data_IF_859693599431
#
_entry.id   IF_859693599431
#
_cell.length_a   1.000
_cell.length_b   1.000
_cell.length_c   1.000
_cell.angle_alpha   90.00
_cell.angle_beta   90.00
_cell.angle_gamma   90.00
#
_symmetry.space_group_name_H-M   'P 1'
#
loop_
_entity.id
_entity.type
_entity.pdbx_description
1 polymer ?
#
# COMPACT_ATOMS: atom_id res chain seq x y z
N UNK A 1 15.15 38.24 59.84
CA UNK A 1 14.95 38.94 58.51
C UNK A 1 14.76 38.00 57.56
N UNK A 2 13.88 37.32 56.89
CA UNK A 2 13.71 36.15 55.88
C UNK A 2 13.23 37.27 54.74
N UNK A 3 14.02 36.78 53.54
CA UNK A 3 13.19 37.38 52.37
C UNK A 3 12.90 36.14 51.63
N UNK A 4 11.60 35.71 51.71
CA UNK A 4 10.78 35.21 50.79
C UNK A 4 11.07 35.88 49.22
N UNK A 5 11.93 34.96 48.21
CA UNK A 5 11.14 35.07 46.81
C UNK A 5 10.82 34.14 45.97
N UNK A 6 9.28 34.66 45.76
CA UNK A 6 8.19 34.23 44.40
C UNK A 6 8.71 33.90 43.39
N UNK A 7 8.87 32.75 43.23
CA UNK A 7 9.17 32.72 41.75
C UNK A 7 7.53 32.41 41.05
N UNK A 8 7.55 33.33 39.97
CA UNK A 8 6.75 32.72 39.20
C UNK A 8 6.72 32.01 38.07
N UNK A 9 6.19 30.96 38.15
CA UNK A 9 5.92 29.81 36.69
C UNK A 9 6.07 30.41 35.39
N UNK A 10 6.55 29.83 34.32
CA UNK A 10 5.92 30.63 32.87
C UNK A 10 5.09 29.43 32.33
N UNK A 11 3.80 29.66 33.26
CA UNK A 11 2.36 28.91 32.13
C UNK A 11 2.31 29.47 31.10
N UNK A 12 2.89 30.24 30.08
CA UNK A 12 3.18 31.08 28.80
C UNK A 12 3.18 29.94 27.84
N UNK A 13 4.19 29.00 27.70
CA UNK A 13 4.23 28.50 27.27
C UNK A 13 4.30 27.17 26.69
N UNK A 14 3.34 26.50 27.23
CA UNK A 14 2.41 25.29 26.76
C UNK A 14 0.98 25.43 25.98
N UNK A 15 0.87 27.00 26.06
CA UNK A 15 -0.66 27.31 24.93
C UNK A 15 0.41 27.69 23.86
N UNK A 16 1.42 28.08 23.01
CA UNK A 16 1.16 28.40 22.01
C UNK A 16 1.64 26.99 21.28
N UNK A 17 2.37 26.02 22.17
CA UNK A 17 2.39 24.90 20.67
C UNK A 17 1.54 24.30 20.94
N UNK A 18 0.11 24.06 21.36
CA UNK A 18 -1.11 23.70 21.12
C UNK A 18 -1.92 24.05 19.88
N UNK A 19 -1.59 25.72 19.51
CA UNK A 19 -2.24 26.20 18.89
C UNK A 19 -1.66 26.46 17.46
N UNK A 20 -0.57 25.30 17.05
CA UNK A 20 -0.10 24.99 15.64
C UNK A 20 -0.25 23.40 15.63
N UNK A 21 -0.75 22.92 16.28
CA UNK A 21 -1.36 21.54 16.25
C UNK A 21 -2.84 21.33 14.98
N UNK A 22 -3.60 22.53 15.44
CA UNK A 22 -4.61 22.77 15.39
C UNK A 22 -5.33 23.56 14.03
N UNK A 23 -4.36 23.73 13.26
CA UNK A 23 -4.14 24.47 12.01
C UNK A 23 -3.75 23.77 10.59
N UNK A 24 -3.21 22.45 10.21
CA UNK A 24 -3.09 21.66 9.51
C UNK A 24 -4.61 21.64 8.61
N UNK A 25 -4.61 22.34 7.47
CA UNK A 25 -6.26 21.45 6.67
C UNK A 25 -5.84 20.04 6.34
N UNK A 26 -6.70 19.57 7.50
CA UNK A 26 -6.70 17.69 6.82
C UNK A 26 -7.38 18.49 5.46
N UNK A 27 -6.58 18.00 4.48
CA UNK A 27 -7.08 17.52 2.94
C UNK A 27 -7.75 16.40 3.49
N UNK A 28 -9.14 16.10 3.50
CA UNK A 28 -9.91 15.04 3.99
C UNK A 28 -10.30 14.89 2.35
N UNK A 29 -9.99 13.35 2.08
CA UNK A 29 -10.67 12.74 1.03
C UNK A 29 -11.60 12.99 1.14
N UNK A 30 -12.96 13.02 -0.51
CA UNK A 30 -14.05 13.49 -0.45
C UNK A 30 -14.71 12.20 -1.43
N UNK A 31 -15.82 11.50 -1.10
CA UNK A 31 -15.87 10.72 -1.84
C UNK A 31 -17.01 11.31 -3.02
N UNK A 32 -17.76 12.39 -2.59
CA UNK A 32 -18.63 13.03 -3.15
C UNK A 32 -17.89 13.96 -4.43
N UNK A 33 -16.98 14.63 -4.22
CA UNK A 33 -16.70 15.43 -4.53
C UNK A 33 -15.10 14.81 -5.51
N UNK A 34 -15.02 14.89 -7.17
CA UNK A 34 -13.90 14.49 -8.20
C UNK A 34 -12.89 15.03 -7.50
N UNK A 35 -11.53 14.34 -8.09
CA UNK A 35 -10.45 14.55 -7.52
C UNK A 35 -9.93 15.59 -8.69
N UNK A 36 -8.64 16.43 -8.45
CA UNK A 36 -8.63 17.31 -9.06
C UNK A 36 -7.89 17.10 -10.21
N UNK A 37 -7.52 16.05 -10.59
CA UNK A 37 -7.25 15.55 -12.36
C UNK A 37 -7.38 14.62 -12.35
N UNK A 38 -7.42 13.46 -13.49
CA UNK A 38 -7.47 12.61 -14.12
C UNK A 38 -6.16 11.74 -14.49
N UNK A 39 -4.86 11.99 -13.69
CA UNK A 39 -3.85 10.96 -13.52
C UNK A 39 -2.66 12.02 -13.88
N UNK A 40 -1.40 11.99 -12.68
CA UNK A 40 -0.48 12.10 -13.16
C UNK A 40 0.46 11.31 -13.56
N UNK A 41 0.42 10.08 -12.64
CA UNK A 41 1.33 9.22 -13.41
C UNK A 41 0.87 7.94 -14.58
N UNK A 42 2.13 7.26 -14.93
CA UNK A 42 1.44 6.70 -16.52
C UNK A 42 1.08 5.51 -16.08
N UNK A 43 0.04 5.31 -15.72
CA UNK A 43 -0.97 3.22 -15.95
C UNK A 43 0.29 2.91 -16.21
N UNK A 44 0.15 1.28 -15.82
CA UNK A 44 0.67 0.19 -16.49
C UNK A 44 -0.05 -0.55 -17.26
N UNK A 45 0.72 -1.21 -18.08
CA UNK A 45 -0.09 -1.59 -19.25
C UNK A 45 -0.96 -3.02 -18.90
N UNK A 46 -1.55 -3.41 -19.54
CA UNK A 46 -2.93 -4.50 -19.43
C UNK A 46 -2.49 -5.67 -20.51
N UNK A 47 -1.87 -6.96 -20.37
CA UNK A 47 -0.90 -7.04 -18.99
C UNK A 47 -0.17 -6.45 -18.72
N UNK A 48 0.18 -6.33 -17.24
CA UNK A 48 1.21 -5.63 -17.06
C UNK A 48 2.93 -6.65 -17.36
N UNK A 49 3.54 -5.53 -17.61
CA UNK A 49 4.96 -6.50 -18.26
C UNK A 49 5.58 -7.21 -17.25
N UNK A 50 6.16 -8.34 -17.16
CA UNK A 50 7.20 -8.89 -16.03
C UNK A 50 8.16 -8.28 -15.87
N UNK A 51 8.67 -8.14 -14.76
CA UNK A 51 9.81 -7.11 -13.53
C UNK A 51 10.67 -8.22 -14.45
N UNK A 52 11.94 -7.12 -15.31
CA UNK A 52 13.12 -8.24 -14.98
C UNK A 52 13.98 -8.11 -14.26
N UNK A 53 14.30 -9.12 -13.88
CA UNK A 53 15.52 -10.23 -13.29
C UNK A 53 16.43 -10.56 -13.45
N UNK A 54 17.76 -9.93 -13.32
CA UNK A 54 19.13 -10.28 -13.56
C UNK A 54 19.25 -11.30 -12.51
N UNK A 55 20.52 -11.85 -13.10
CA UNK A 55 20.86 -13.32 -12.01
C UNK A 55 21.11 -13.10 -10.35
N UNK A 56 21.71 -12.10 -10.03
CA UNK A 56 21.64 -11.64 -9.12
C UNK A 56 19.76 -10.97 -7.93
N UNK A 57 19.01 -11.41 -8.83
CA UNK A 57 17.93 -11.23 -8.13
C UNK A 57 17.25 -12.81 -8.32
N UNK A 58 17.55 -13.39 -9.14
CA UNK A 58 17.34 -14.60 -9.20
C UNK A 58 17.84 -15.86 -8.33
N UNK A 59 19.57 -15.35 -7.53
CA UNK A 59 19.96 -15.77 -6.68
C UNK A 59 19.39 -15.68 -5.30
N UNK A 60 19.11 -14.24 -4.97
CA UNK A 60 18.41 -13.72 -3.82
C UNK A 60 16.99 -14.71 -3.75
N UNK A 61 16.53 -14.45 -4.70
CA UNK A 61 14.99 -15.67 -4.97
C UNK A 61 14.87 -16.89 -4.49
N UNK A 62 16.03 -17.64 -4.91
CA UNK A 62 16.37 -18.53 -4.73
C UNK A 62 16.34 -19.33 -3.21
N UNK A 63 16.96 -18.30 -2.26
CA UNK A 63 17.46 -18.44 -1.02
C UNK A 63 16.35 -18.31 -0.30
N UNK A 64 14.82 -17.84 -0.69
CA UNK A 64 13.40 -17.54 -0.47
C UNK A 64 13.44 -16.23 0.04
N UNK A 65 14.37 -15.44 -0.23
CA UNK A 65 14.25 -13.94 0.25
C UNK A 65 13.37 -12.95 -0.82
N UNK A 66 12.99 -11.93 -0.82
CA UNK A 66 12.16 -10.92 -1.82
C UNK A 66 13.69 -9.95 -2.32
N UNK A 67 12.82 -9.76 -3.85
CA UNK A 67 13.66 -8.56 -4.20
C UNK A 67 13.06 -7.67 -4.37
N UNK A 68 13.45 -6.60 -3.22
CA UNK A 68 13.07 -5.31 -3.23
C UNK A 68 13.21 -4.24 -3.64
N UNK A 69 13.09 -3.26 -4.65
CA UNK A 69 13.59 -2.00 -5.27
C UNK A 69 12.62 -1.10 -5.14
N UNK A 70 13.09 0.28 -4.32
CA UNK A 70 12.99 1.57 -4.18
C UNK A 70 13.50 2.41 -4.67
N UNK A 71 12.63 3.66 -5.18
CA UNK A 71 13.08 4.96 -5.46
C UNK A 71 12.13 5.87 -4.96
N UNK A 72 13.24 7.07 -4.04
CA UNK A 72 12.27 7.83 -3.45
C UNK A 72 12.17 8.98 -4.15
N UNK A 73 11.32 10.28 -4.81
CA UNK A 73 11.54 11.68 -5.21
C UNK A 73 10.56 12.50 -4.46
N UNK A 74 11.12 13.78 -5.06
CA UNK A 74 10.37 15.06 -3.91
C UNK A 74 8.62 14.47 -4.18
N UNK A 75 8.22 14.23 -4.83
CA UNK A 75 6.97 14.49 -5.83
C UNK A 75 6.12 12.69 -4.88
N UNK A 76 7.00 12.07 -4.40
CA UNK A 76 6.04 10.69 -4.19
C UNK A 76 7.41 9.32 -4.34
N UNK A 77 6.88 8.55 -4.83
CA UNK A 77 8.10 7.07 -5.15
C UNK A 77 7.65 6.17 -5.98
N UNK A 78 8.59 5.29 -6.45
CA UNK A 78 8.19 3.82 -6.92
C UNK A 78 8.79 2.61 -6.21
N UNK A 79 8.28 1.96 -5.73
CA UNK A 79 7.90 0.90 -4.82
C UNK A 79 8.23 -0.61 -6.23
N UNK A 80 8.79 -1.42 -5.95
CA UNK A 80 8.66 -2.83 -6.47
C UNK A 80 9.20 -4.06 -5.73
N UNK A 81 8.40 -5.45 -5.71
CA UNK A 81 8.96 -6.46 -5.22
C UNK A 81 8.34 -7.59 -5.91
N UNK A 82 9.92 -8.46 -5.91
CA UNK A 82 9.14 -9.80 -6.23
C UNK A 82 9.77 -10.90 -5.29
N UNK A 83 8.67 -12.17 -5.03
CA UNK A 83 8.94 -12.90 -3.94
C UNK A 83 8.49 -14.41 -4.14
N UNK A 84 8.88 -15.49 -4.00
CA UNK A 84 8.14 -16.71 -3.76
C UNK A 84 7.56 -16.91 -2.61
N UNK A 85 6.17 -17.54 -2.96
CA UNK A 85 4.92 -17.78 -2.00
C UNK A 85 4.91 -19.27 -2.20
N UNK A 86 5.23 -20.50 -0.76
CA UNK A 86 4.32 -21.58 -0.95
C UNK A 86 3.88 -21.91 -1.19
N UNK A 87 2.72 -21.86 -1.76
CA UNK A 87 1.25 -21.66 -1.72
C UNK A 87 0.97 -21.96 -3.72
N UNK A 88 -0.28 -22.81 -4.11
CA UNK A 88 -0.90 -22.56 -5.34
C UNK A 88 -1.05 -21.14 -5.54
N UNK A 89 -0.71 -20.44 -7.16
CA UNK A 89 -0.93 -19.83 -7.44
C UNK A 89 -2.56 -19.13 -7.39
N UNK A 90 -3.23 -20.38 -7.42
CA UNK A 90 -4.71 -19.57 -7.07
C UNK A 90 -4.94 -19.34 -5.58
N UNK A 91 -3.97 -19.50 -4.60
CA UNK A 91 -4.48 -19.35 -2.98
C UNK A 91 -4.18 -18.07 -3.19
N UNK A 92 -2.57 -17.65 -3.86
CA UNK A 92 -2.01 -16.68 -3.38
C UNK A 92 -2.77 -15.58 -4.04
N UNK A 93 -3.35 -15.30 -5.15
CA UNK A 93 -3.96 -14.28 -5.72
C UNK A 93 -5.79 -14.09 -4.82
N UNK A 94 -6.29 -15.47 -4.39
CA UNK A 94 -7.61 -15.46 -3.80
C UNK A 94 -7.31 -14.16 -2.54
N UNK A 95 -5.90 -13.89 -2.04
CA UNK A 95 -5.04 -13.96 -0.72
C UNK A 95 -5.15 -12.60 -0.93
N UNK A 96 -4.24 -12.30 -2.21
CA UNK A 96 -4.62 -10.50 -2.97
C UNK A 96 -5.82 -10.36 -3.03
N UNK A 97 -6.78 -10.95 -3.36
CA UNK A 97 -8.00 -10.27 -3.56
C UNK A 97 -9.28 -9.92 -2.77
N UNK A 98 -8.77 -10.80 -1.17
CA UNK A 98 -9.48 -10.81 -0.19
C UNK A 98 -9.46 -9.48 0.22
N UNK A 99 -9.73 -8.30 -0.50
CA UNK A 99 -9.75 -6.82 0.67
C UNK A 99 -10.42 -7.03 1.65
N UNK A 100 -11.21 -7.64 2.32
CA UNK A 100 -12.10 -7.83 3.33
C UNK A 100 -11.30 -7.93 4.42
N UNK A 101 -10.33 -8.68 4.84
CA UNK A 101 -9.14 -9.57 5.06
C UNK A 101 -8.07 -8.37 5.47
N UNK A 102 -8.04 -7.30 4.46
CA UNK A 102 -6.85 -6.41 4.60
C UNK A 102 -6.23 -5.79 6.74
N UNK A 103 -7.74 -5.29 7.02
CA UNK A 103 -7.25 -4.71 8.33
C UNK A 103 -6.98 -5.85 8.97
N UNK A 104 -7.27 -7.34 8.98
CA UNK A 104 -6.28 -8.10 10.10
C UNK A 104 -5.20 -8.56 10.08
N UNK A 105 -4.61 -7.99 8.35
CA UNK A 105 -3.21 -8.63 7.71
C UNK A 105 -2.43 -7.50 7.99
N UNK A 106 -2.51 -6.27 7.63
CA UNK A 106 -1.99 -4.84 7.88
C UNK A 106 -2.72 -4.04 8.72
N UNK A 107 -1.60 -3.89 9.77
CA UNK A 107 -2.35 -3.36 11.29
C UNK A 107 -2.17 -1.67 10.66
N UNK A 108 -1.72 -1.19 9.63
CA UNK A 108 -2.13 0.07 9.75
C UNK A 108 -2.85 0.49 8.83
N UNK A 109 -3.81 -0.64 8.12
CA UNK A 109 -4.60 -0.76 7.23
C UNK A 109 -5.84 -0.29 8.14
N UNK A 110 -7.23 0.35 8.28
CA UNK A 110 -8.47 0.23 9.63
C UNK A 110 -9.14 0.18 8.60
N UNK A 111 -9.25 0.63 7.24
CA UNK A 111 -10.30 0.36 6.32
C UNK A 111 -9.69 -0.16 4.61
N UNK A 112 -10.87 -0.94 4.37
CA UNK A 112 -9.98 -1.57 3.06
C UNK A 112 -11.65 -2.45 2.53
N UNK A 113 -12.11 -1.61 1.88
CA UNK A 113 -14.17 -1.85 1.33
C UNK A 113 -13.99 -1.91 0.23
N UNK A 114 -14.63 -2.68 -0.75
CA UNK A 114 -15.36 -3.01 -1.98
C UNK A 114 -16.57 -1.43 -1.92
N UNK A 115 -16.86 -1.11 -2.37
CA UNK A 115 -17.68 -0.01 -2.54
C UNK A 115 -18.63 -0.11 -3.70
N UNK A 116 -18.00 -0.85 -4.98
CA UNK A 116 -18.21 -0.54 -6.41
C UNK A 116 -17.32 -1.84 -7.22
N UNK A 117 -18.56 -2.68 -8.21
CA UNK A 117 -17.77 -4.40 -8.45
C UNK A 117 -18.57 -3.71 -9.79
N UNK A 118 -17.95 -4.05 -11.24
CA UNK A 118 -18.96 -4.14 -12.12
C UNK A 118 -17.62 -5.11 -13.51
N UNK A 119 -17.89 -6.45 -13.24
CA UNK A 119 -17.13 -7.28 -14.26
C UNK A 119 -15.96 -7.21 -13.60
N UNK A 120 -14.67 -7.10 -14.47
CA UNK A 120 -13.36 -7.11 -14.14
C UNK A 120 -12.93 -5.64 -13.42
N UNK A 121 -13.61 -4.72 -13.14
CA UNK A 121 -13.71 -3.48 -12.34
C UNK A 121 -14.08 -3.76 -11.12
N UNK A 122 -13.19 -3.64 -10.10
CA UNK A 122 -13.41 -2.85 -8.58
C UNK A 122 -12.81 -2.09 -8.30
N UNK A 123 -13.46 -1.43 -7.11
CA UNK A 123 -13.16 0.09 -7.03
C UNK A 123 -13.42 -0.42 -4.54
N UNK A 124 -12.49 0.35 -4.66
CA UNK A 124 -12.05 0.31 -3.31
C UNK A 124 -11.53 1.41 -2.68
N UNK A 125 -12.47 1.41 -1.63
CA UNK A 125 -11.99 2.34 -0.31
C UNK A 125 -10.70 2.03 0.18
N UNK A 126 -9.67 2.83 0.64
CA UNK A 126 -8.42 2.39 1.64
C UNK A 126 -8.63 3.53 2.93
N UNK A 127 -8.23 3.20 4.27
CA UNK A 127 -8.04 3.88 5.18
C UNK A 127 -6.98 3.56 5.52
N UNK A 128 -5.36 4.21 5.71
CA UNK A 128 -4.27 3.89 6.33
C UNK A 128 -4.19 4.84 7.10
N UNK A 129 -3.80 4.67 8.52
CA UNK A 129 -3.58 4.81 9.94
C UNK A 129 -2.66 4.42 10.50
N UNK A 130 -1.10 5.42 10.41
CA UNK A 130 0.07 5.16 11.46
C UNK A 130 0.62 6.34 11.67
N UNK A 131 1.11 6.34 12.75
CA UNK A 131 1.85 8.11 13.80
C UNK A 131 0.71 8.72 13.71
N UNK A 132 -0.05 8.84 13.85
CA UNK A 132 -1.44 9.72 14.25
C UNK A 132 -1.96 10.30 13.01
N UNK A 133 -1.10 10.40 11.44
CA UNK A 133 -1.60 10.83 10.32
C UNK A 133 -3.04 9.56 9.59
N UNK A 134 -4.10 9.93 9.64
CA UNK A 134 -4.88 9.07 8.06
C UNK A 134 -4.83 9.54 6.99
N UNK A 135 -4.78 8.44 5.95
CA UNK A 135 -4.86 8.86 4.65
C UNK A 135 -5.56 8.34 3.72
N UNK A 136 -6.82 8.87 3.46
CA UNK A 136 -8.04 8.00 3.15
C UNK A 136 -7.63 8.24 1.46
N UNK A 137 -8.00 7.12 0.57
CA UNK A 137 -8.05 7.12 -0.62
C UNK A 137 -8.84 6.10 -1.32
N UNK A 138 -9.18 6.30 -2.63
CA UNK A 138 -9.80 5.19 -3.85
C UNK A 138 -9.30 4.67 -4.74
N UNK A 139 -9.17 3.71 -4.97
CA UNK A 139 -8.25 2.51 -6.15
C UNK A 139 -9.59 2.03 -7.26
N UNK A 140 -9.09 2.48 -8.12
CA UNK A 140 -9.86 1.66 -9.15
C UNK A 140 -8.93 0.36 -9.91
N UNK A 141 -9.61 -0.54 -9.32
CA UNK A 141 -8.58 -2.14 -9.60
C UNK A 141 -9.10 -2.37 -11.18
N UNK A 142 -8.51 -2.84 -12.25
CA UNK A 142 -8.72 -3.89 -13.42
C UNK A 142 -7.87 -5.12 -13.04
N UNK A 143 -8.78 -6.10 -12.96
CA UNK A 143 -8.88 -7.56 -12.72
C UNK A 143 -8.74 -8.51 -13.62
N UNK A 144 -7.89 -9.39 -14.07
CA UNK A 144 -7.99 -10.39 -14.97
C UNK A 144 -7.64 -11.95 -14.25
N UNK A 145 -8.64 -12.62 -13.73
CA UNK A 145 -9.23 -13.57 -13.26
C UNK A 145 -8.11 -14.89 -13.68
N UNK A 146 -8.11 -14.79 -15.24
CA UNK A 146 -7.37 -15.95 -15.72
C UNK A 146 -6.01 -16.02 -15.45
N UNK A 147 -5.48 -14.72 -16.16
CA UNK A 147 -4.15 -14.59 -15.93
C UNK A 147 -3.49 -13.66 -14.64
N UNK A 148 -4.59 -13.84 -13.77
CA UNK A 148 -3.43 -13.86 -12.21
C UNK A 148 -3.21 -12.54 -11.99
N UNK A 149 -3.65 -11.19 -13.05
CA UNK A 149 -2.83 -9.93 -13.00
C UNK A 149 -3.86 -8.99 -12.28
N UNK A 150 -3.77 -7.72 -11.83
CA UNK A 150 -4.66 -6.76 -11.83
C UNK A 150 -3.58 -5.38 -11.91
N UNK A 151 -4.42 -4.30 -12.61
CA UNK A 151 -3.75 -2.82 -12.51
C UNK A 151 -4.46 -1.96 -11.85
N UNK A 152 -4.21 -1.07 -11.67
CA UNK A 152 -5.04 0.01 -10.18
C UNK A 152 -4.53 1.19 -11.14
N UNK A 153 -5.57 2.11 -10.65
CA UNK A 153 -5.01 3.79 -10.78
C UNK A 153 -6.03 4.02 -9.74
N UNK A 154 -5.73 5.67 -9.11
CA UNK A 154 -6.74 6.05 -8.26
C UNK A 154 -7.87 6.03 -9.28
N UNK A 155 -9.29 6.24 -8.25
CA UNK A 155 -10.74 5.99 -8.97
C UNK A 155 -10.74 7.72 -8.57
N UNK A 156 -10.37 8.27 -10.22
CA UNK A 156 -10.77 9.99 -9.90
C UNK A 156 -11.81 10.42 -9.59
N UNK A 157 -13.31 9.85 -9.89
CA UNK A 157 -14.37 10.39 -9.39
C UNK A 157 -14.42 10.51 -8.57
N UNK A 158 -13.50 10.37 -7.40
CA UNK A 158 -13.51 10.56 -5.89
C UNK A 158 -12.32 11.45 -5.09
N UNK A 159 -12.30 12.14 -5.02
CA UNK A 159 -11.19 12.80 -4.14
C UNK A 159 -10.45 12.39 -3.10
N UNK A 160 -9.07 11.94 -3.53
CA UNK A 160 -8.36 11.01 -2.27
C UNK A 160 -7.42 11.74 -1.63
N UNK A 161 -6.42 11.05 -0.66
CA UNK A 161 -5.58 12.41 -0.18
C UNK A 161 -4.14 12.24 -1.21
N UNK A 162 -4.03 10.89 -1.26
CA UNK A 162 -2.73 10.83 -2.25
C UNK A 162 -3.15 11.76 -3.47
N UNK A 163 -2.11 12.48 -4.15
CA UNK A 163 -2.23 12.90 -5.66
C UNK A 163 -2.52 12.04 -6.94
N UNK A 164 -1.90 11.04 -6.83
CA UNK A 164 -1.97 9.98 -7.64
C UNK A 164 -1.53 8.41 -7.21
N UNK A 165 -1.80 7.53 -7.60
CA UNK A 165 -2.01 5.80 -7.42
C UNK A 165 -1.69 5.12 -8.83
N UNK A 166 -0.48 4.73 -9.34
CA UNK A 166 -0.78 3.33 -10.10
C UNK A 166 -0.04 2.42 -9.51
N UNK A 167 -0.47 1.12 -10.38
CA UNK A 167 0.49 -0.25 -9.63
C UNK A 167 -0.64 -1.40 -10.47
N UNK A 168 0.94 -2.48 -10.36
CA UNK A 168 -0.03 -3.88 -10.31
C UNK A 168 0.58 -5.07 -9.20
N UNK A 169 -0.13 -5.99 -9.41
CA UNK A 169 -0.18 -7.33 -8.81
C UNK A 169 -0.27 -8.40 -9.86
N UNK A 170 0.30 -9.60 -10.09
CA UNK A 170 1.09 -10.58 -11.22
C UNK A 170 1.61 -11.48 -10.45
N UNK A 171 0.52 -12.73 -10.56
CA UNK A 171 0.75 -14.05 -10.04
C UNK A 171 1.44 -14.87 -10.60
N UNK A 172 2.00 -15.61 -11.17
CA UNK A 172 2.95 -16.80 -12.00
C UNK A 172 2.87 -17.96 -11.52
N UNK A 173 3.08 -19.34 -11.67
CA UNK A 173 3.27 -20.60 -11.53
C UNK A 173 5.05 -20.47 -11.08
N UNK A 174 5.64 -20.71 -10.47
CA UNK A 174 7.04 -21.39 -10.31
C UNK A 174 7.16 -22.40 -11.01
N UNK A 175 8.13 -22.66 -12.01
CA UNK A 175 7.87 -23.89 -13.24
C UNK A 175 8.85 -25.14 -11.69
N UNK A 176 8.13 -25.95 -12.74
CA UNK A 176 7.98 -27.18 -12.26
C UNK A 176 7.32 -27.36 -10.34
N UNK A 177 6.91 -26.57 -9.87
CA UNK A 177 6.23 -26.46 -9.15
C UNK A 177 4.81 -25.73 -8.81
N UNK A 178 4.28 -26.84 -8.95
CA UNK A 178 2.53 -26.24 -8.65
C UNK A 178 1.94 -25.78 -7.58
N UNK A 179 2.96 -26.12 -6.51
CA UNK A 179 2.43 -25.89 -5.47
C UNK A 179 3.52 -24.42 -4.31
N UNK A 180 3.88 -23.81 -5.53
CA UNK A 180 4.85 -22.69 -5.66
C UNK A 180 4.44 -21.49 -6.67
N UNK A 181 4.07 -20.22 -5.79
CA UNK A 181 3.65 -18.58 -7.18
C UNK A 181 4.60 -17.63 -6.85
N UNK A 182 5.18 -17.68 -7.92
CA UNK A 182 5.57 -15.95 -7.91
C UNK A 182 5.26 -14.80 -7.90
N UNK A 183 5.38 -14.12 -7.33
CA UNK A 183 4.42 -13.12 -6.89
C UNK A 183 5.04 -11.60 -7.14
N UNK A 184 4.74 -10.80 -8.29
CA UNK A 184 5.34 -9.43 -8.57
C UNK A 184 4.22 -8.12 -7.99
N UNK A 185 4.74 -7.32 -7.42
CA UNK A 185 4.47 -5.73 -7.39
C UNK A 185 4.94 -4.89 -7.94
N UNK A 186 4.53 -3.83 -7.71
CA UNK A 186 4.85 -2.45 -8.51
C UNK A 186 3.97 -1.43 -7.80
N UNK A 187 4.09 -0.22 -7.71
CA UNK A 187 3.89 0.46 -6.97
C UNK A 187 4.21 2.22 -7.52
N UNK A 188 3.55 2.73 -7.99
CA UNK A 188 3.94 4.55 -8.03
C UNK A 188 3.08 5.25 -7.12
N UNK A 189 3.54 6.12 -6.83
CA UNK A 189 2.22 6.92 -5.67
C UNK A 189 3.20 8.58 -5.79
N UNK A 190 2.19 9.51 -5.94
CA UNK A 190 2.07 10.93 -5.79
C UNK A 190 1.46 11.42 -4.83
N UNK A 191 2.44 12.10 -4.10
CA UNK A 191 1.88 12.77 -2.69
C UNK A 191 1.13 13.95 -2.81
N UNK A 192 0.20 14.73 -2.58
CA UNK A 192 -0.32 16.17 -2.75
C UNK A 192 0.97 16.34 -1.58
N UNK A 193 1.06 18.18 -1.93
CA UNK A 193 1.37 19.36 -0.94
C UNK A 193 3.04 18.43 -0.42
N UNK A 194 3.05 19.17 0.82
CA UNK A 194 4.46 18.96 1.41
C UNK A 194 4.43 17.85 2.55
N UNK A 195 4.41 17.01 2.17
CA UNK A 195 4.02 15.34 3.70
C UNK A 195 5.96 15.57 4.16
N UNK A 196 5.95 15.55 5.67
CA UNK A 196 6.77 15.21 6.44
C UNK A 196 7.88 13.95 5.84
N UNK A 197 8.77 13.73 6.01
CA UNK A 197 9.92 12.51 5.49
C UNK A 197 9.40 10.98 5.94
N UNK A 198 9.03 11.31 7.36
CA UNK A 198 8.49 9.98 7.83
C UNK A 198 7.35 9.26 7.54
N UNK A 199 6.14 10.25 6.99
CA UNK A 199 5.49 9.89 6.35
C UNK A 199 5.37 9.40 4.95
N UNK A 200 5.99 10.14 4.37
CA UNK A 200 7.01 9.53 2.82
C UNK A 200 7.51 7.83 2.57
N UNK A 201 8.53 7.59 3.90
CA UNK A 201 9.15 6.48 4.35
C UNK A 201 8.05 5.64 4.78
N UNK A 202 7.19 6.00 5.40
CA UNK A 202 6.24 5.24 5.92
C UNK A 202 5.23 4.71 4.54
N UNK A 203 4.78 5.32 3.53
CA UNK A 203 4.22 5.04 1.74
C UNK A 203 5.19 4.39 1.42
N UNK A 204 6.24 4.01 1.35
CA UNK A 204 7.57 3.63 0.44
C UNK A 204 7.94 2.48 1.27
N UNK A 205 8.50 2.62 1.97
CA UNK A 205 9.41 1.50 2.60
C UNK A 205 8.40 0.70 3.54
N UNK A 206 7.67 0.76 4.36
CA UNK A 206 6.90 -0.42 5.25
C UNK A 206 5.83 -0.77 4.16
N UNK A 207 5.38 0.46 3.19
CA UNK A 207 3.87 -0.74 2.36
C UNK A 207 4.89 -2.01 1.23
N UNK A 208 5.80 -1.66 1.04
CA UNK A 208 6.42 -2.70 0.20
C UNK A 208 7.18 -4.06 1.02
N UNK A 209 7.89 -3.49 2.54
CA UNK A 209 7.26 -5.28 3.28
C UNK A 209 6.67 -5.64 3.54
N UNK A 210 5.40 -4.78 3.94
CA UNK A 210 4.20 -5.41 4.33
C UNK A 210 3.38 -5.81 3.00
N UNK A 211 3.60 -5.37 1.72
CA UNK A 211 3.06 -6.46 0.71
C UNK A 211 3.52 -7.70 0.99
N UNK A 212 4.87 -7.73 0.78
CA UNK A 212 5.39 -8.84 0.46
C UNK A 212 5.41 -9.86 1.75
N UNK A 213 4.97 -9.55 3.25
CA UNK A 213 5.27 -10.25 4.23
C UNK A 213 4.20 -10.76 4.90
N UNK A 214 2.86 -9.90 4.39
CA UNK A 214 1.03 -10.47 4.89
C UNK A 214 0.91 -11.77 3.30
N UNK A 215 1.33 -11.15 2.00
CA UNK A 215 0.63 -12.06 1.09
C UNK A 215 1.52 -13.71 1.36
N UNK A 216 2.59 -13.75 1.73
CA UNK A 216 3.26 -14.65 2.10
C UNK A 216 2.63 -15.24 2.97
N UNK A 217 2.58 -14.95 4.11
CA UNK A 217 2.18 -15.39 5.59
C UNK A 217 1.05 -16.05 5.17
N UNK A 218 0.14 -15.03 4.60
CA UNK A 218 -1.49 -15.60 4.93
C UNK A 218 -2.21 -16.42 3.54
N UNK A 219 -0.76 -16.55 3.05
CA UNK A 219 -1.24 -17.55 1.30
C UNK A 219 -1.03 -19.00 1.77
N UNK A 220 0.62 -18.92 2.78
CA UNK A 220 1.46 -20.42 3.59
C UNK A 220 0.64 -20.93 4.27
N UNK A 221 -0.46 -20.26 4.88
CA UNK A 221 -1.64 -20.60 6.11
C UNK A 221 -2.94 -21.05 5.12
N UNK A 222 -3.37 -20.12 4.46
CA UNK A 222 -4.89 -21.01 3.96
C UNK A 222 -4.06 -22.48 3.22
N UNK A 223 -2.81 -22.34 2.65
CA UNK A 223 -2.83 -23.28 2.08
C UNK A 223 -2.48 -24.67 2.64
N UNK A 224 -1.50 -24.46 3.87
CA UNK A 224 -1.46 -25.45 5.35
C UNK A 224 -2.94 -25.94 5.79
N UNK A 225 -3.93 -24.96 6.07
CA UNK A 225 -5.47 -24.89 6.28
C UNK A 225 -6.20 -26.05 5.44
N UNK A 226 -5.64 -25.77 4.31
CA UNK A 226 -6.73 -26.46 3.00
C UNK A 226 -6.10 -28.29 2.98
N UNK A 227 -5.06 -28.25 3.22
CA UNK A 227 -4.08 -30.16 3.40
C UNK A 227 -5.10 -30.42 3.82
N UNK A 228 -5.63 -32.06 3.10
CA UNK A 228 -6.21 -32.79 3.69
C UNK A 228 -5.41 -33.23 5.26
N UNK A 229 -6.04 -33.22 6.40
CA UNK A 229 -5.50 -34.27 7.45
C UNK A 229 -5.12 -35.42 7.30
#
# INVERSE_FOLDING_TARGET
>A
MTFAKHLAAPAALALALAALLAGAPSLAADAGKAHPHTGALKPYPRPPKPLVLGDADKAVLATGKPVMRQTEGEAGGRGLAVFVVDAPPDTVWGTIRDYASYPRFIPEVKKCEVYKKDGSNVDVEFVIKSFGVSIQYYIHHQIDLPGRWMTWTLDYSRESDLDDSVGFWRVTPVEGHADRAQVEYSVDIAIKGWVPGFVRSLLVDNGLKQATSWVKVQSEQRYKAAAPK
#
